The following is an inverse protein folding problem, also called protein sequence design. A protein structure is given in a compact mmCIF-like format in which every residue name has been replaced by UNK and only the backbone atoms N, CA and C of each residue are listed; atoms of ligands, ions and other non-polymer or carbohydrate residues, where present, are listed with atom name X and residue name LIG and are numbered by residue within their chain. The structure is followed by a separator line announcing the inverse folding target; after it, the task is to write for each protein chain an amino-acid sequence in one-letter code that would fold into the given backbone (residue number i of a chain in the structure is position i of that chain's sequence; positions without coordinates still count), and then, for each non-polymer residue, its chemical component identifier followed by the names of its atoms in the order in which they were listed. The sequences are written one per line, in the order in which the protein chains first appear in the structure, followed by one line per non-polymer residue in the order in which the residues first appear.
data_IF_757318705368
#
_entry.id   IF_757318705368
#
_cell.length_a   1.000
_cell.length_b   1.000
_cell.length_c   1.000
_cell.angle_alpha   90.00
_cell.angle_beta   90.00
_cell.angle_gamma   90.00
#
_symmetry.space_group_name_H-M   'P 1'
#
loop_
_entity.id
_entity.type
_entity.pdbx_description
1 polymer ?
#
# COMPACT_ATOMS: atom_id res chain seq x y z
N UNK A 1 -6.27 -2.83 -5.83
CA UNK A 1 -6.79 -4.08 -7.36
C UNK A 1 -8.01 -3.64 -6.95
N UNK A 2 -8.45 -4.02 -8.27
CA UNK A 2 -9.78 -4.19 -8.46
C UNK A 2 -10.73 -3.75 -7.41
N UNK A 3 -11.00 -4.31 -6.73
CA UNK A 3 -11.85 -4.93 -5.56
C UNK A 3 -11.54 -4.08 -4.32
N UNK A 4 -10.00 -4.03 -3.97
CA UNK A 4 -9.60 -3.88 -2.71
C UNK A 4 -7.85 -2.98 -2.41
N UNK A 5 -7.93 -2.02 -1.37
CA UNK A 5 -6.63 -1.02 -1.40
C UNK A 5 -5.85 -1.95 -0.14
N UNK A 6 -4.40 -2.34 -0.29
CA UNK A 6 -3.72 -2.01 0.88
C UNK A 6 -2.54 -0.92 1.17
N UNK A 7 -3.05 -0.33 2.48
CA UNK A 7 -2.66 1.11 2.97
C UNK A 7 -1.13 0.72 3.77
N UNK A 8 -0.33 1.35 4.00
CA UNK A 8 0.23 1.25 4.83
C UNK A 8 0.34 3.06 5.75
N UNK A 9 -0.05 3.11 6.77
CA UNK A 9 0.26 4.31 7.10
C UNK A 9 1.00 4.73 8.44
N UNK A 10 1.95 5.86 8.36
CA UNK A 10 1.97 6.29 9.39
C UNK A 10 1.33 7.06 10.56
N UNK A 11 1.22 7.42 11.67
CA UNK A 11 0.59 8.41 12.37
C UNK A 11 1.40 9.53 12.86
N UNK A 12 1.78 10.64 12.75
CA UNK A 12 2.82 11.48 13.39
C UNK A 12 2.33 12.34 14.28
N UNK A 13 1.08 12.46 14.48
CA UNK A 13 0.71 13.40 15.40
C UNK A 13 -0.55 12.66 16.26
N UNK A 14 -1.70 13.24 17.04
CA UNK A 14 -2.81 13.35 17.89
C UNK A 14 -3.64 12.65 17.34
N UNK A 15 -4.22 13.22 15.62
CA UNK A 15 -5.00 12.82 14.66
C UNK A 15 -4.85 11.07 14.44
N UNK A 16 -6.22 10.51 15.66
CA UNK A 16 -6.36 9.25 14.98
C UNK A 16 -6.07 8.68 13.93
N UNK A 17 -5.72 7.42 13.27
CA UNK A 17 -5.54 6.91 12.10
C UNK A 17 -6.90 6.86 11.52
N UNK A 18 -8.05 6.25 12.40
CA UNK A 18 -9.13 5.45 11.71
C UNK A 18 -10.03 6.49 11.34
N UNK A 19 -9.63 7.85 12.28
CA UNK A 19 -10.71 8.99 11.79
C UNK A 19 -10.24 9.32 10.69
N UNK A 20 -9.17 9.65 9.82
CA UNK A 20 -8.43 9.78 8.56
C UNK A 20 -9.02 8.78 7.61
N UNK A 21 -9.12 7.17 7.67
CA UNK A 21 -9.65 6.35 7.01
C UNK A 21 -11.24 6.71 7.12
N UNK A 22 -11.76 6.57 8.02
CA UNK A 22 -13.66 7.19 7.85
C UNK A 22 -14.30 8.45 6.54
N UNK A 23 -13.20 9.43 6.99
CA UNK A 23 -13.62 10.21 6.69
C UNK A 23 -12.74 10.16 5.07
N UNK A 24 -11.82 10.00 4.34
CA UNK A 24 -11.40 9.48 3.27
C UNK A 24 -12.75 8.62 2.51
N UNK A 25 -13.15 7.72 3.03
CA UNK A 25 -14.03 6.41 2.70
C UNK A 25 -14.89 7.00 2.24
N UNK A 26 -15.22 7.57 3.37
CA UNK A 26 -17.09 8.37 2.89
C UNK A 26 -16.89 9.18 2.15
N UNK A 27 -15.77 10.67 2.13
CA UNK A 27 -15.95 11.37 0.96
C UNK A 27 -16.06 10.68 0.01
N UNK A 28 -15.20 9.52 -0.52
CA UNK A 28 -14.83 8.50 -1.61
C UNK A 28 -16.62 8.14 -2.19
N UNK A 29 -17.44 6.84 -1.17
CA UNK A 29 -18.46 6.65 -1.43
C UNK A 29 -19.41 7.65 -2.18
N UNK A 30 -19.79 9.39 -1.35
CA UNK A 30 -20.30 9.65 -1.65
C UNK A 30 -20.32 10.57 -2.86
N UNK A 31 -18.75 10.82 -3.00
CA UNK A 31 -18.49 11.44 -4.36
C UNK A 31 -19.05 10.69 -5.66
N UNK A 32 -18.44 9.09 -5.80
CA UNK A 32 -18.82 8.00 -6.52
C UNK A 32 -20.79 8.03 -6.53
N UNK A 33 -21.00 8.00 -5.08
CA UNK A 33 -22.71 7.83 -5.74
C UNK A 33 -23.51 8.83 -6.46
N UNK A 34 -22.56 10.06 -6.44
CA UNK A 34 -23.63 11.13 -6.77
C UNK A 34 -22.83 11.53 -8.14
N UNK A 35 -21.79 11.13 -8.38
CA UNK A 35 -21.61 11.14 -10.22
C UNK A 35 -22.07 9.99 -11.11
N UNK A 36 -22.65 8.76 -10.33
CA UNK A 36 -22.86 7.65 -11.00
C UNK A 36 -24.28 7.67 -10.29
N UNK A 37 -25.29 8.46 -10.00
CA UNK A 37 -26.53 8.64 -9.37
C UNK A 37 -26.66 7.28 -8.76
N UNK A 38 -26.19 6.53 -8.35
CA UNK A 38 -26.00 5.57 -7.18
C UNK A 38 -26.18 5.98 -5.73
N UNK A 39 -27.56 4.95 -4.71
CA UNK A 39 -27.13 4.84 -3.45
C UNK A 39 -26.76 3.69 -2.82
N UNK A 40 -26.54 4.18 -1.57
CA UNK A 40 -26.20 2.69 -0.57
C UNK A 40 -24.97 2.90 -0.86
N UNK A 41 -24.26 1.44 -0.32
CA UNK A 41 -22.90 1.38 0.79
C UNK A 41 -22.26 1.23 -1.07
N UNK A 42 -20.64 1.15 -1.12
CA UNK A 42 -19.85 0.55 -1.58
C UNK A 42 -19.35 0.06 -1.77
N UNK A 43 -18.34 -0.10 -0.40
CA UNK A 43 -17.78 -1.34 0.49
C UNK A 43 -18.64 -2.11 0.99
N UNK A 44 -17.74 -3.68 0.84
CA UNK A 44 -18.89 -5.10 1.44
C UNK A 44 -18.48 -5.12 2.67
N UNK A 45 -17.65 -4.34 3.40
CA UNK A 45 -17.23 -4.21 4.77
C UNK A 45 -16.48 -3.68 5.79
N UNK A 46 -16.17 -3.48 6.76
CA UNK A 46 -15.33 -2.45 7.43
C UNK A 46 -13.64 -2.79 6.93
N UNK A 47 -12.91 -1.97 6.91
CA UNK A 47 -11.33 -2.04 7.00
C UNK A 47 -10.98 -2.73 7.33
N UNK A 48 -9.43 -3.65 7.30
CA UNK A 48 -8.85 -4.36 8.20
C UNK A 48 -7.49 -4.02 8.27
N UNK A 49 -7.24 -3.77 9.81
CA UNK A 49 -6.10 -3.59 10.20
C UNK A 49 -5.23 -3.99 10.91
N UNK A 50 -3.65 -4.17 10.63
CA UNK A 50 -3.04 -4.71 11.45
C UNK A 50 -1.91 -3.76 12.04
N UNK A 51 -1.41 -3.63 13.46
CA UNK A 51 -0.74 -2.70 13.96
C UNK A 51 0.86 -3.17 13.68
N UNK A 52 1.65 -2.65 12.76
CA UNK A 52 3.06 -3.08 12.74
C UNK A 52 3.67 -2.30 13.70
N UNK A 53 4.53 -3.21 14.36
CA UNK A 53 5.51 -2.67 15.44
C UNK A 53 7.02 -2.64 15.28
N UNK A 54 6.72 -3.61 14.03
CA UNK A 54 8.56 -3.95 14.86
C UNK A 54 8.77 -3.55 12.92
N UNK A 55 9.93 -2.21 12.82
CA UNK A 55 10.67 -2.15 12.11
C UNK A 55 11.10 -2.57 11.05
N UNK A 56 11.65 -4.00 11.29
CA UNK A 56 12.75 -4.83 10.00
C UNK A 56 11.64 -5.48 9.12
N UNK A 57 10.14 -5.31 9.60
CA UNK A 57 8.97 -5.89 8.16
C UNK A 57 8.21 -4.75 7.51
N UNK A 58 8.55 -3.47 7.79
CA UNK A 58 8.29 -2.36 7.11
C UNK A 58 8.39 -2.68 5.77
N UNK A 59 9.96 -2.62 5.18
CA UNK A 59 10.19 -2.85 4.38
C UNK A 59 9.66 -3.62 3.10
N UNK A 60 9.63 -4.93 3.83
CA UNK A 60 9.09 -6.17 3.50
C UNK A 60 7.53 -5.93 2.94
N UNK A 61 6.71 -4.95 3.76
CA UNK A 61 5.39 -4.80 3.48
C UNK A 61 5.03 -3.82 2.56
N UNK A 62 6.18 -2.76 2.70
CA UNK A 62 6.07 -1.86 1.50
C UNK A 62 6.39 -2.63 -0.36
N UNK A 63 7.25 -3.71 0.10
CA UNK A 63 7.59 -4.29 -1.12
C UNK A 63 5.81 -5.28 -1.49
N UNK A 64 5.72 -5.90 -0.70
CA UNK A 64 4.89 -6.71 -1.05
C UNK A 64 3.51 -5.98 -1.41
N UNK A 65 3.35 -4.61 -0.91
CA UNK A 65 2.28 -3.70 -1.55
C UNK A 65 2.70 -3.46 -3.12
N UNK A 66 3.54 -3.14 -3.34
CA UNK A 66 4.13 -2.45 -4.98
C UNK A 66 3.94 -4.08 -5.37
N UNK A 67 4.52 -4.78 -4.95
CA UNK A 67 4.34 -6.41 -5.84
C UNK A 67 2.83 -6.86 -5.89
N UNK A 68 1.61 -6.84 -5.36
CA UNK A 68 0.23 -6.96 -5.32
C UNK A 68 0.26 -6.84 -6.39
N UNK A 69 0.08 -6.38 -7.11
CA UNK A 69 -0.51 -6.34 -8.64
C UNK A 69 0.02 -7.09 -9.58
N UNK A 70 0.90 -7.33 -9.45
CA UNK A 70 2.39 -8.44 -10.38
C UNK A 70 1.49 -9.54 -9.84
N UNK A 71 1.61 -10.24 -8.56
CA UNK A 71 1.40 -11.24 -7.83
C UNK A 71 0.19 -11.63 -8.46
N UNK A 72 -1.08 -10.76 -9.01
CA UNK A 72 -2.41 -11.14 -8.54
C UNK A 72 -2.44 -10.95 -10.88
N UNK A 73 -1.24 -10.81 -11.09
CA UNK A 73 -1.35 -11.22 -12.87
C UNK A 73 -1.73 -10.16 -13.49
N UNK A 74 -1.76 -8.81 -12.57
CA UNK A 74 -2.53 -7.91 -13.54
C UNK A 74 -1.60 -6.80 -14.22
N UNK A 75 -0.57 -6.79 -14.24
CA UNK A 75 0.55 -6.42 -14.86
C UNK A 75 2.11 -6.88 -14.31
N UNK A 76 3.29 -6.65 -15.69
CA UNK A 76 4.18 -7.46 -15.55
C UNK A 76 5.12 -6.71 -14.56
N UNK A 77 5.34 -5.82 -14.30
CA UNK A 77 6.20 -5.41 -13.45
C UNK A 77 5.19 -3.95 -12.47
N UNK A 78 6.00 -3.91 -11.67
CA UNK A 78 5.12 -2.74 -10.28
C UNK A 78 5.16 -1.18 -10.83
N UNK A 79 6.12 -1.15 -11.31
CA UNK A 79 6.18 -0.01 -12.50
C UNK A 79 4.67 0.36 -13.61
N UNK A 80 3.98 -0.99 -13.93
CA UNK A 80 2.89 -0.64 -15.02
C UNK A 80 1.80 -0.35 -14.20
N UNK A 81 1.93 -0.65 -12.61
CA UNK A 81 0.83 -0.23 -12.08
C UNK A 81 0.45 1.47 -11.50
N UNK A 82 -0.23 2.02 -12.31
CA UNK A 82 -0.62 3.30 -12.11
C UNK A 82 -1.21 3.60 -10.59
N UNK A 83 -1.96 2.64 -10.26
CA UNK A 83 -2.79 2.86 -9.18
C UNK A 83 -1.90 2.53 -7.78
N UNK A 84 -0.81 2.26 -7.74
CA UNK A 84 0.21 2.19 -6.50
C UNK A 84 1.00 4.05 -6.38
N UNK A 85 2.17 3.87 -5.28
CA UNK A 85 3.09 4.48 -5.24
C UNK A 85 4.42 4.42 -5.52
N UNK A 86 4.38 3.14 -6.09
CA UNK A 86 5.69 2.36 -6.43
C UNK A 86 6.64 3.91 -7.60
N UNK A 87 6.09 3.96 -8.25
CA UNK A 87 6.83 4.98 -9.50
C UNK A 87 7.34 6.04 -8.31
N UNK A 88 6.79 6.82 -7.76
CA UNK A 88 7.38 7.86 -6.48
C UNK A 88 8.52 7.11 -6.01
N UNK A 89 8.51 5.80 -5.51
CA UNK A 89 9.82 5.33 -4.61
C UNK A 89 10.54 5.09 -5.71
N UNK A 90 10.31 4.37 -6.84
CA UNK A 90 11.58 4.42 -7.97
C UNK A 90 11.52 5.90 -8.89
N UNK A 91 11.24 6.17 -8.34
CA UNK A 91 12.08 7.98 -8.85
C UNK A 91 11.47 7.81 -10.59
N UNK A 92 10.22 7.37 -10.50
CA UNK A 92 9.90 7.42 -12.43
C UNK A 92 8.56 8.25 -12.20
N UNK A 93 7.89 8.78 -11.46
CA UNK A 93 7.14 9.82 -11.23
C UNK A 93 7.40 10.62 -10.35
N UNK A 94 7.53 11.59 -10.37
CA UNK A 94 7.19 12.98 -9.24
C UNK A 94 5.39 13.05 -8.69
N UNK A 95 6.09 12.82 -7.31
CA UNK A 95 4.40 13.06 -6.44
C UNK A 95 4.65 12.67 -5.10
N UNK A 96 4.02 13.73 -4.11
CA UNK A 96 4.32 13.62 -2.71
C UNK A 96 3.34 12.48 -2.33
N UNK A 97 3.06 11.65 -2.82
CA UNK A 97 2.39 10.00 -1.68
C UNK A 97 3.70 9.07 -1.24
N UNK A 98 4.91 9.55 -0.65
CA UNK A 98 5.51 8.75 -0.21
C UNK A 98 6.36 9.57 1.08
N UNK A 99 6.71 8.66 2.03
CA UNK A 99 7.61 9.59 2.79
C UNK A 99 8.92 9.22 3.06
N UNK A 100 9.79 10.98 2.42
CA UNK A 100 10.84 10.30 1.51
C UNK A 100 11.90 10.33 2.57
N UNK A 101 11.99 10.67 3.61
CA UNK A 101 12.75 10.71 4.92
C UNK A 101 13.15 9.16 5.05
N UNK A 102 11.78 8.21 5.01
CA UNK A 102 11.64 6.59 5.56
C UNK A 102 12.69 5.77 4.51
N UNK A 103 12.14 6.51 3.15
CA UNK A 103 12.69 5.64 1.93
C UNK A 103 14.07 5.64 2.11
N UNK A 104 14.87 6.95 2.73
CA UNK A 104 16.23 7.42 2.55
C UNK A 104 17.08 6.66 4.12
N UNK A 105 16.30 6.59 4.66
CA UNK A 105 16.78 5.75 5.63
C UNK A 105 17.40 3.86 5.76
N UNK A 106 16.27 3.70 4.37
CA UNK A 106 16.09 1.98 4.44
C UNK A 106 17.41 1.91 2.84
N UNK A 107 17.28 3.13 2.23
CA UNK A 107 17.66 3.08 0.42
C UNK A 107 18.29 4.13 0.32
N UNK A 108 19.54 3.39 0.20
CA UNK A 108 21.00 5.02 -0.63
C UNK A 108 20.15 5.58 -2.29
N UNK A 109 19.19 4.58 -2.42
CA UNK A 109 18.77 5.15 -3.84
C UNK A 109 17.29 4.50 -4.18
N UNK A 110 16.64 5.00 -5.18
CA UNK A 110 15.77 4.33 -6.39
C UNK A 110 15.59 3.28 -7.01
N UNK A 111 17.00 3.00 -7.45
CA UNK A 111 17.33 1.92 -8.18
C UNK A 111 17.74 1.01 -6.75
N UNK A 112 18.01 1.16 -5.57
CA UNK A 112 18.51 0.05 -4.57
C UNK A 112 17.06 -0.77 -4.14
N UNK A 113 16.11 0.20 -4.15
CA UNK A 113 14.53 -0.07 -3.90
C UNK A 113 13.81 -0.40 -4.87
N UNK A 114 14.47 -0.79 -6.32
CA UNK A 114 13.62 -1.37 -7.34
C UNK A 114 14.34 -2.61 -7.28
N UNK A 115 15.40 -2.86 -7.05
CA UNK A 115 16.28 -4.03 -6.83
C UNK A 115 15.81 -4.95 -5.86
N UNK A 116 15.99 -4.53 -4.65
CA UNK A 116 14.90 -4.80 -3.69
C UNK A 116 13.64 -5.40 -3.74
N UNK A 117 12.72 -5.05 -4.48
CA UNK A 117 11.52 -5.06 -5.22
C UNK A 117 11.95 -6.50 -6.04
N UNK A 118 12.36 -6.65 -6.76
CA UNK A 118 12.80 -7.76 -7.80
C UNK A 118 13.52 -8.99 -7.55
N UNK A 119 14.46 -8.52 -6.16
CA UNK A 119 15.24 -9.79 -5.49
C UNK A 119 14.17 -10.84 -5.06
N UNK A 120 13.66 -11.52 -5.09
CA UNK A 120 12.62 -12.70 -4.12
C UNK A 120 13.56 -13.78 -3.34
N UNK A 121 14.45 -13.44 -2.78
CA UNK A 121 15.46 -14.34 -1.80
C UNK A 121 15.80 -14.20 -0.80
N UNK A 122 14.59 -13.46 0.02
CA UNK A 122 14.96 -12.95 1.51
C UNK A 122 13.53 -14.11 2.30
N UNK A 123 14.37 -14.59 3.43
CA UNK A 123 13.58 -15.58 4.44
C UNK A 123 12.43 -14.23 5.37
N UNK A 124 13.09 -13.08 5.22
CA UNK A 124 12.05 -12.27 5.73
C UNK A 124 10.90 -11.84 5.32
N UNK A 125 10.63 -12.05 3.99
CA UNK A 125 9.50 -11.78 2.85
C UNK A 125 8.56 -12.75 3.48
N UNK A 126 8.90 -14.48 3.41
CA UNK A 126 7.92 -15.47 4.12
C UNK A 126 7.32 -15.08 5.01
N UNK A 127 8.17 -14.55 6.24
CA UNK A 127 7.67 -14.39 7.89
C UNK A 127 6.68 -12.92 7.57
N UNK A 128 6.82 -12.28 6.91
CA UNK A 128 5.69 -10.69 6.43
C UNK A 128 5.23 -11.23 5.24
N UNK A 129 4.93 -12.16 4.59
CA UNK A 129 4.25 -12.73 3.63
C UNK A 129 3.30 -13.71 4.83
N UNK A 130 3.59 -14.38 5.97
CA UNK A 130 2.94 -15.02 6.86
C UNK A 130 1.53 -14.18 7.31
N UNK A 131 2.39 -13.05 7.71
CA UNK A 131 1.73 -12.13 8.69
C UNK A 131 0.51 -11.59 8.12
N UNK A 132 0.58 -11.33 6.56
CA UNK A 132 -0.47 -10.79 5.61
C UNK A 132 -1.00 -12.16 5.16
N UNK A 133 -0.64 -13.20 5.21
CA UNK A 133 -1.85 -13.96 4.83
C UNK A 133 -2.40 -14.35 6.00
N UNK A 134 -1.97 -14.20 7.06
CA UNK A 134 -3.12 -14.69 8.41
C UNK A 134 -3.80 -13.53 8.17
N UNK A 135 -4.14 -12.31 7.68
CA UNK A 135 -5.19 -10.96 7.61
C UNK A 135 -5.49 -11.28 6.45
N UNK A 136 -5.33 -11.70 5.33
CA UNK A 136 -5.27 -11.86 3.89
C UNK A 136 -6.83 -12.66 3.97
N UNK A 137 -8.25 -12.20 3.85
CA UNK A 137 -9.29 -12.27 4.06
C UNK A 137 -10.13 -12.01 2.28
N UNK A 138 -10.06 -13.30 1.56
CA UNK A 138 -10.58 -13.54 -0.18
C UNK A 138 -12.31 -12.52 0.28
#
# INVERSE_FOLDING_TARGET
MPNHYHLLLRQDGDFPVYRFINSLFNSYVQAVNRQQNRKGPMFEGTYQYVHVDREKYIIHLCRYIHLNPVKANLVSGPEDWQYSNYREWANLRKGALKDQDFITVYFQSPKEYASFCENSSDGIERESLSLIEKYRFE
#
